data_IF_015772711652
#
_entry.id   IF_015772711652
#
_cell.length_a   1.000
_cell.length_b   1.000
_cell.length_c   1.000
_cell.angle_alpha   90.00
_cell.angle_beta   90.00
_cell.angle_gamma   90.00
#
_symmetry.space_group_name_H-M   'P 1'
#
loop_
_entity.id
_entity.type
_entity.pdbx_description
1 polymer ?
#
# COMPACT_ATOMS: atom_id res chain seq x y z
N UNK A 1 5.35 -4.22 29.65
CA UNK A 1 5.12 -3.25 29.20
C UNK A 1 5.03 -3.66 27.28
N UNK A 2 3.85 -3.51 26.76
CA UNK A 2 3.87 -4.04 25.55
C UNK A 2 3.91 -2.93 24.57
N UNK A 3 5.04 -3.15 23.96
CA UNK A 3 5.84 -1.98 22.50
C UNK A 3 4.26 -1.09 21.84
N UNK A 4 4.48 -0.05 22.03
CA UNK A 4 3.32 0.73 21.99
C UNK A 4 3.04 0.98 20.52
N UNK A 5 2.14 0.70 19.73
CA UNK A 5 1.80 0.79 18.11
C UNK A 5 2.40 1.79 17.87
N UNK A 6 2.38 3.03 18.56
CA UNK A 6 2.85 4.03 17.89
C UNK A 6 4.23 4.00 17.64
N UNK A 7 5.12 3.81 18.19
CA UNK A 7 6.20 2.79 18.16
C UNK A 7 6.83 2.12 16.94
N UNK A 8 5.63 1.16 16.73
CA UNK A 8 6.33 0.41 15.11
C UNK A 8 5.54 1.47 13.92
N UNK A 9 4.17 1.62 14.16
CA UNK A 9 4.02 2.79 13.04
C UNK A 9 5.38 4.09 12.64
N UNK A 10 5.50 4.61 13.70
CA UNK A 10 6.69 5.71 13.45
C UNK A 10 7.94 4.64 12.70
N UNK A 11 8.55 4.05 12.94
CA UNK A 11 9.30 3.27 12.19
C UNK A 11 9.14 2.86 11.30
N UNK A 12 7.50 2.03 11.19
CA UNK A 12 7.78 1.72 9.42
C UNK A 12 7.51 2.87 8.95
N UNK A 13 6.90 3.73 9.47
CA UNK A 13 7.11 5.48 8.50
C UNK A 13 8.35 5.70 8.10
N UNK A 14 9.51 5.66 8.93
CA UNK A 14 10.85 6.13 8.98
C UNK A 14 11.01 5.74 7.71
N UNK A 15 11.52 4.27 8.12
CA UNK A 15 11.81 3.08 6.74
C UNK A 15 11.17 2.88 5.53
N UNK A 16 9.48 3.54 5.42
CA UNK A 16 9.08 3.44 4.46
C UNK A 16 9.35 4.35 3.61
N UNK A 17 9.57 5.63 4.10
CA UNK A 17 9.43 6.83 3.43
C UNK A 17 11.29 6.85 2.84
N UNK A 18 12.23 6.59 4.02
CA UNK A 18 14.03 6.13 3.41
C UNK A 18 13.81 5.31 2.47
N UNK A 19 13.46 4.25 2.17
CA UNK A 19 13.47 2.99 1.34
C UNK A 19 12.65 4.26 -0.23
N UNK A 20 11.63 4.38 -0.10
CA UNK A 20 11.25 5.33 -1.10
C UNK A 20 12.20 6.37 -1.97
N UNK A 21 12.64 6.75 -1.24
CA UNK A 21 13.73 8.21 -1.10
C UNK A 21 14.98 7.65 -1.65
N UNK A 22 15.28 6.13 -1.25
CA UNK A 22 16.73 5.12 -1.96
C UNK A 22 15.96 5.19 -3.20
N UNK A 23 14.74 4.43 -3.84
CA UNK A 23 13.97 4.55 -4.76
C UNK A 23 14.37 5.47 -5.84
N UNK A 24 14.68 5.40 -7.05
CA UNK A 24 14.69 6.81 -7.97
C UNK A 24 12.99 6.69 -8.34
N UNK A 25 12.93 8.03 -8.70
CA UNK A 25 11.73 8.64 -9.37
C UNK A 25 10.83 7.41 -9.78
N UNK A 26 11.18 7.05 -11.12
CA UNK A 26 10.40 6.55 -11.68
C UNK A 26 9.44 5.00 -10.97
N UNK A 27 10.46 4.21 -9.72
CA UNK A 27 10.24 3.30 -9.04
C UNK A 27 9.23 4.04 -7.93
N UNK A 28 9.27 5.14 -7.19
CA UNK A 28 8.30 5.55 -6.51
C UNK A 28 6.71 5.50 -6.91
N UNK A 29 6.52 6.17 -8.30
CA UNK A 29 5.32 6.52 -8.90
C UNK A 29 4.87 5.20 -9.33
N UNK A 30 5.90 4.00 -9.56
CA UNK A 30 5.36 2.74 -9.84
C UNK A 30 4.87 1.82 -8.90
N UNK A 31 5.01 2.42 -7.53
CA UNK A 31 5.28 1.74 -6.35
C UNK A 31 3.56 1.79 -5.94
N UNK A 32 3.28 3.24 -6.09
CA UNK A 32 2.28 4.07 -6.07
C UNK A 32 1.00 3.24 -6.61
N UNK A 33 1.02 3.27 -7.87
CA UNK A 33 0.51 2.56 -8.64
C UNK A 33 0.05 0.86 -8.64
N UNK A 34 1.05 0.41 -8.07
CA UNK A 34 1.32 -0.60 -7.87
C UNK A 34 0.64 -1.29 -6.15
N UNK A 35 0.47 0.03 -5.66
CA UNK A 35 -0.67 -0.84 -4.69
C UNK A 35 -1.85 -0.17 -4.84
N UNK A 36 -2.25 0.54 -5.18
CA UNK A 36 -3.42 1.04 -5.91
C UNK A 36 -3.97 -0.56 -6.62
N UNK A 37 -3.47 -1.03 -7.83
CA UNK A 37 -3.78 -2.53 -8.22
C UNK A 37 -3.36 -3.92 -7.35
N UNK A 38 -2.83 -3.79 -6.30
CA UNK A 38 -2.49 -4.69 -4.92
C UNK A 38 -3.60 -4.29 -4.45
N UNK A 39 -4.41 -3.24 -3.61
CA UNK A 39 -5.70 -2.64 -3.20
C UNK A 39 -7.22 -3.84 -4.18
N UNK A 40 -6.88 -3.10 -5.36
CA UNK A 40 -8.30 -3.56 -5.88
C UNK A 40 -8.21 -5.45 -6.55
N UNK A 41 -6.54 -5.87 -6.69
CA UNK A 41 -6.81 -7.32 -6.97
C UNK A 41 -6.95 -8.01 -5.67
N UNK A 42 -6.71 -7.49 -4.14
CA UNK A 42 -6.85 -7.83 -3.54
C UNK A 42 -8.25 -8.06 -2.74
N UNK A 43 -9.37 -7.01 -3.06
CA UNK A 43 -10.53 -6.96 -2.54
C UNK A 43 -11.43 -8.11 -3.94
N UNK A 44 -10.75 -7.79 -5.05
CA UNK A 44 -11.49 -8.71 -6.09
C UNK A 44 -11.07 -10.26 -5.81
N UNK A 45 -10.12 -10.01 -5.34
CA UNK A 45 -9.58 -12.18 -4.85
C UNK A 45 -9.82 -12.64 -3.40
N UNK A 46 -10.58 -11.50 -2.75
CA UNK A 46 -10.91 -12.04 -1.24
C UNK A 46 -11.92 -13.07 -1.21
N UNK A 47 -12.92 -13.37 -1.65
CA UNK A 47 -14.00 -14.29 -1.83
C UNK A 47 -13.59 -15.50 -2.42
N UNK A 48 -12.90 -15.71 -3.58
CA UNK A 48 -12.33 -16.80 -4.55
C UNK A 48 -11.30 -17.51 -3.43
N UNK A 49 -10.81 -16.63 -3.24
CA UNK A 49 -9.06 -16.84 -1.88
C UNK A 49 -10.10 -17.62 -0.85
N UNK A 50 -10.77 -16.63 -0.19
CA UNK A 50 -11.55 -17.20 1.25
C UNK A 50 -11.90 -18.86 1.03
N UNK A 51 -12.95 -18.81 -0.23
CA UNK A 51 -13.74 -20.21 -0.34
C UNK A 51 -12.55 -21.34 -0.82
N UNK A 52 -11.98 -20.97 -0.91
CA UNK A 52 -10.49 -22.06 -1.63
C UNK A 52 -9.73 -22.60 0.07
N UNK A 53 -9.52 -21.47 1.04
CA UNK A 53 -8.97 -21.47 2.54
C UNK A 53 -10.13 -22.12 2.89
N UNK A 54 -10.83 -21.88 3.04
CA UNK A 54 -12.07 -22.76 3.70
C UNK A 54 -13.05 -24.13 3.25
N UNK A 55 -12.17 -24.70 1.87
CA UNK A 55 -11.95 -26.10 1.65
C UNK A 55 -13.94 -26.24 0.63
N UNK A 56 -14.89 -25.14 0.38
CA UNK A 56 -15.40 -25.22 -0.45
C UNK A 56 -15.36 -25.79 -1.49
N UNK A 57 -14.21 -25.73 -2.24
CA UNK A 57 -14.00 -25.86 -3.60
C UNK A 57 -13.05 -26.96 -3.47
N UNK A 58 -13.85 -28.83 -3.27
CA UNK A 58 -13.16 -29.59 -3.34
C UNK A 58 -12.06 -29.94 -4.42
N UNK A 59 -10.59 -29.41 -4.31
CA UNK A 59 -9.60 -29.83 -5.24
C UNK A 59 -9.29 -31.06 -4.19
N UNK A 60 -9.24 -32.29 -4.23
CA UNK A 60 -8.77 -33.62 -3.61
C UNK A 60 -8.21 -33.52 -2.22
N UNK A 61 -8.66 -33.49 -1.01
CA UNK A 61 -8.40 -33.83 0.02
C UNK A 61 -6.70 -33.80 0.75
N UNK A 62 -5.89 -32.57 0.08
CA UNK A 62 -4.93 -32.37 0.84
C UNK A 62 -4.62 -31.38 1.83
N UNK A 63 -5.42 -30.08 1.30
CA UNK A 63 -5.71 -29.12 1.88
C UNK A 63 -6.09 -28.97 3.06
N UNK A 64 -4.88 -29.26 4.31
CA UNK A 64 -5.13 -28.64 5.63
C UNK A 64 -6.24 -27.66 5.81
N UNK A 65 -7.14 -27.68 6.85
CA UNK A 65 -7.60 -26.82 7.12
C UNK A 65 -7.11 -25.85 7.94
N UNK A 66 -6.37 -24.86 7.42
CA UNK A 66 -5.19 -23.84 7.37
C UNK A 66 -6.19 -22.88 8.40
N UNK A 67 -5.92 -22.82 10.00
CA UNK A 67 -6.51 -21.75 10.77
C UNK A 67 -6.14 -20.45 10.28
N UNK A 68 -5.92 -20.24 8.94
CA UNK A 68 -5.65 -18.94 8.64
C UNK A 68 -6.11 -18.13 8.87
N UNK A 69 -6.21 -16.83 9.43
CA UNK A 69 -7.16 -15.82 9.67
C UNK A 69 -7.55 -15.07 8.21
N UNK A 70 -8.47 -14.58 7.92
CA UNK A 70 -9.01 -13.80 6.79
C UNK A 70 -8.31 -12.54 6.63
N UNK A 71 -7.79 -12.08 7.68
CA UNK A 71 -6.48 -11.12 7.74
C UNK A 71 -5.52 -11.24 7.00
N UNK A 72 -4.47 -12.64 7.44
CA UNK A 72 -3.34 -12.79 6.97
C UNK A 72 -3.32 -13.09 5.73
N UNK A 73 -4.52 -13.99 5.09
CA UNK A 73 -4.81 -14.29 3.95
C UNK A 73 -4.93 -12.95 2.95
N UNK A 74 -5.62 -12.03 3.31
CA UNK A 74 -6.00 -10.96 2.80
C UNK A 74 -4.55 -9.91 2.78
N UNK A 75 -3.68 -9.90 3.59
CA UNK A 75 -2.46 -9.13 3.66
C UNK A 75 -1.27 -9.75 3.07
N UNK A 76 -1.31 -11.36 3.11
CA UNK A 76 -0.37 -11.69 2.77
C UNK A 76 -0.60 -11.68 0.99
N UNK A 77 -1.89 -11.46 0.11
CA UNK A 77 -2.21 -11.61 -1.27
C UNK A 77 -1.82 -10.21 -1.83
N UNK A 78 -2.22 -8.96 -0.70
CA UNK A 78 -1.47 -7.20 -0.84
C UNK A 78 -0.03 -7.72 -1.25
N UNK A 79 0.53 -8.03 -0.39
CA UNK A 79 2.07 -8.28 -0.21
C UNK A 79 2.66 -8.53 -1.30
N UNK A 80 2.44 -9.94 -1.25
CA UNK A 80 2.80 -10.36 -2.72
C UNK A 80 2.39 -10.13 -3.85
N UNK A 81 1.16 -9.57 -4.05
CA UNK A 81 0.59 -8.63 -5.46
C UNK A 81 1.75 -7.02 -5.43
N UNK A 82 1.36 -6.63 -4.19
CA UNK A 82 2.24 -5.63 -4.51
C UNK A 82 3.88 -5.70 -4.59
N UNK A 83 4.69 -6.66 -4.34
CA UNK A 83 5.90 -7.05 -4.65
C UNK A 83 6.27 -7.50 -6.03
N UNK A 84 5.26 -8.52 -6.45
CA UNK A 84 5.35 -8.89 -7.74
C UNK A 84 5.23 -8.18 -8.84
N UNK A 85 4.08 -6.65 -9.02
CA UNK A 85 4.38 -5.82 -9.64
C UNK A 85 4.98 -4.98 -9.66
N UNK A 86 5.50 -4.82 -8.29
CA UNK A 86 6.77 -3.59 -8.17
C UNK A 86 7.77 -4.22 -8.40
N UNK A 87 8.23 -5.53 -8.45
CA UNK A 87 9.88 -5.76 -8.85
C UNK A 87 9.70 -5.97 -10.51
N UNK A 88 8.30 -7.04 -10.96
CA UNK A 88 8.45 -6.89 -12.58
C UNK A 88 7.81 -6.11 -13.35
N UNK A 89 7.55 -5.10 -12.86
CA UNK A 89 6.42 -4.49 -13.80
C UNK A 89 7.17 -3.38 -15.08
N UNK A 90 8.61 -3.28 -15.14
CA UNK A 90 9.33 -2.86 -16.25
C UNK A 90 8.60 -1.79 -16.86
N UNK A 91 7.64 -0.87 -15.94
CA UNK A 91 7.18 0.23 -15.94
C UNK A 91 7.68 1.61 -15.69
N UNK A 92 9.23 1.54 -15.52
CA UNK A 92 9.91 2.97 -15.49
C UNK A 92 10.41 2.76 -17.09
N UNK A 93 9.27 3.83 -17.46
CA UNK A 93 9.74 4.51 -18.76
C UNK A 93 10.53 4.95 -19.10
N UNK A 94 11.14 4.85 -20.07
CA UNK A 94 12.61 5.79 -19.91
C UNK A 94 12.85 7.11 -19.96
N UNK A 95 13.77 7.26 -19.78
CA UNK A 95 14.56 8.80 -19.95
C UNK A 95 13.95 8.96 -21.08
N UNK A 96 13.12 10.25 -20.62
CA UNK A 96 13.31 11.56 -21.52
C UNK A 96 12.05 12.29 -20.85
N UNK A 97 12.59 13.10 -19.74
CA UNK A 97 12.15 14.06 -19.17
C UNK A 97 13.08 14.22 -17.80
N UNK A 98 13.94 15.18 -18.26
CA UNK A 98 15.31 16.10 -17.98
C UNK A 98 14.49 17.19 -16.61
N UNK A 99 13.33 17.30 -16.04
CA UNK A 99 13.08 17.49 -15.12
C UNK A 99 13.37 16.67 -13.87
N UNK A 100 14.55 17.12 -12.72
CA UNK A 100 14.96 16.68 -11.40
C UNK A 100 13.62 17.11 -10.83
N UNK A 101 13.00 15.30 -10.65
CA UNK A 101 11.70 15.96 -9.53
C UNK A 101 12.70 16.40 -8.05
N UNK A 102 11.69 17.75 -7.75
CA UNK A 102 12.40 17.85 -6.45
C UNK A 102 12.50 17.20 -5.12
N UNK A 103 13.31 16.81 -4.70
CA UNK A 103 13.35 15.98 -3.64
C UNK A 103 11.90 16.12 -2.89
N UNK A 104 11.33 17.09 -2.41
CA UNK A 104 10.29 16.94 -2.08
C UNK A 104 8.84 16.08 -2.82
N UNK A 105 8.82 16.01 -3.74
CA UNK A 105 7.68 15.13 -4.23
C UNK A 105 8.50 13.93 -4.44
N UNK A 106 9.53 13.35 -4.53
CA UNK A 106 10.06 12.37 -3.81
C UNK A 106 9.16 12.07 -2.62
N UNK A 107 9.88 12.57 -1.66
CA UNK A 107 8.99 12.76 -0.34
C UNK A 107 8.07 12.50 -0.37
N UNK A 108 7.19 13.37 -1.04
CA UNK A 108 5.22 12.72 -0.56
C UNK A 108 4.85 11.65 -1.12
N UNK A 109 5.86 11.35 -2.56
CA UNK A 109 5.67 9.86 -2.91
C UNK A 109 5.74 8.70 -1.84
N UNK A 110 6.62 8.94 -1.57
CA UNK A 110 7.11 7.71 -0.13
C UNK A 110 6.13 7.79 0.52
N UNK A 111 6.08 9.00 1.37
CA UNK A 111 4.86 9.42 2.60
C UNK A 111 3.74 8.62 2.05
N UNK A 112 3.20 8.92 1.12
CA UNK A 112 1.90 8.78 0.59
C UNK A 112 1.63 7.03 -0.05
N UNK A 113 3.15 6.45 -0.42
CA UNK A 113 3.06 5.04 -0.34
C UNK A 113 2.71 4.16 0.42
N UNK A 114 3.48 4.68 1.68
CA UNK A 114 3.85 4.22 2.88
C UNK A 114 2.28 4.45 3.89
N UNK A 115 2.08 5.28 3.79
CA UNK A 115 0.62 6.03 4.57
C UNK A 115 -0.61 4.95 3.91
N UNK A 116 -0.68 4.60 2.49
CA UNK A 116 -1.17 3.97 1.96
C UNK A 116 -1.16 2.27 2.30
N UNK A 117 -0.24 1.65 1.97
CA UNK A 117 0.20 0.34 2.67
C UNK A 117 -0.03 0.05 4.07
N UNK A 118 0.39 0.93 5.17
CA UNK A 118 -0.43 0.86 6.51
C UNK A 118 -1.83 0.87 6.60
N UNK A 119 -2.26 1.44 6.07
CA UNK A 119 -4.18 1.88 6.47
C UNK A 119 -4.42 1.12 5.98
N UNK A 120 -4.31 0.50 4.29
CA UNK A 120 -4.83 -0.58 3.84
C UNK A 120 -4.69 -2.04 4.26
N UNK A 121 -3.41 -2.25 4.96
CA UNK A 121 -2.82 -3.71 5.74
C UNK A 121 -3.80 -3.20 6.98
N UNK A 122 -4.01 -1.96 8.12
CA UNK A 122 -4.76 -1.83 9.03
C UNK A 122 -6.48 -2.67 8.54
N UNK A 123 -6.51 -1.90 7.56
CA UNK A 123 -7.93 -2.33 6.84
C UNK A 123 -8.59 -3.85 6.57
N UNK A 124 -7.68 -4.89 6.27
CA UNK A 124 -7.95 -5.89 6.64
C UNK A 124 -8.46 -6.28 7.82
N UNK A 125 -7.30 -6.00 8.73
CA UNK A 125 -7.78 -6.30 10.23
C UNK A 125 -9.33 -6.90 10.64
N UNK A 126 -9.49 -7.82 11.90
CA UNK A 126 -10.47 -8.21 11.83
C UNK A 126 -11.11 -6.61 13.03
N UNK A 127 -12.65 -6.24 12.97
CA UNK A 127 -12.78 -5.05 13.64
C UNK A 127 -12.01 -4.93 15.34
N UNK A 128 -12.63 -5.96 16.13
CA UNK A 128 -11.85 -6.11 17.21
C UNK A 128 -10.50 -5.66 17.44
N UNK A 129 -9.80 -6.40 16.81
CA UNK A 129 -8.16 -6.17 16.70
C UNK A 129 -7.87 -4.79 15.67
N UNK A 130 -8.75 -3.96 15.24
CA UNK A 130 -8.19 -2.72 15.09
C UNK A 130 -8.89 -1.62 16.39
N UNK A 131 -10.24 -1.82 16.70
CA UNK A 131 -10.83 -1.13 17.68
C UNK A 131 -9.32 -1.21 18.74
N UNK A 132 -8.83 -2.13 19.45
CA UNK A 132 -7.66 -2.52 20.48
C UNK A 132 -6.66 -1.77 20.03
N UNK A 133 -5.93 -1.42 18.45
CA UNK A 133 -5.18 -0.89 18.33
C UNK A 133 -5.55 0.20 18.32
N UNK A 134 -6.42 0.98 17.63
CA UNK A 134 -6.88 2.60 17.78
C UNK A 134 -6.87 3.20 19.34
N UNK A 135 -7.37 2.14 20.26
CA UNK A 135 -7.32 2.63 21.82
C UNK A 135 -6.11 2.81 22.33
N UNK A 136 -5.21 1.98 21.74
CA UNK A 136 -3.63 2.02 22.18
C UNK A 136 -3.25 3.00 21.57
N UNK A 137 -3.21 3.51 20.73
CA UNK A 137 -2.29 4.28 18.94
C UNK A 137 -3.57 5.38 18.85
N UNK A 138 -3.00 6.85 19.17
CA UNK A 138 -3.31 8.11 18.34
C UNK A 138 -3.08 8.12 17.01
N UNK A 139 -1.87 7.42 16.62
CA UNK A 139 -1.53 7.41 15.38
C UNK A 139 -2.42 6.76 14.22
N UNK A 140 -2.39 5.65 14.80
CA UNK A 140 -3.43 4.24 13.89
C UNK A 140 -4.61 4.84 14.06
N UNK A 141 -5.27 5.39 15.33
CA UNK A 141 -6.25 6.48 15.29
C UNK A 141 -6.46 7.46 14.33
N UNK A 142 -5.83 7.75 13.70
CA UNK A 142 -5.55 9.12 12.71
C UNK A 142 -5.54 8.34 11.46
N UNK A 143 -4.49 7.52 10.98
CA UNK A 143 -4.71 6.48 9.79
C UNK A 143 -6.19 5.44 9.57
N UNK A 144 -6.35 5.13 10.39
CA UNK A 144 -7.84 4.35 10.38
C UNK A 144 -8.87 5.50 9.82
N UNK A 145 -9.19 6.41 10.64
CA UNK A 145 -10.48 7.38 10.68
C UNK A 145 -10.30 8.23 9.25
N UNK A 146 -9.25 8.64 8.50
CA UNK A 146 -9.18 9.15 7.50
C UNK A 146 -8.52 8.14 6.25
N UNK A 147 -8.84 6.96 6.47
CA UNK A 147 -8.50 6.14 5.40
C UNK A 147 -8.77 6.24 4.06
N UNK A 148 -10.13 7.15 4.03
CA UNK A 148 -10.24 7.22 2.16
C UNK A 148 -9.94 8.35 1.77
N UNK A 149 -8.79 9.49 2.81
CA UNK A 149 -8.67 10.38 2.60
C UNK A 149 -7.29 10.12 2.21
N UNK A 150 -6.24 9.33 2.82
CA UNK A 150 -4.95 8.02 2.54
C UNK A 150 -5.16 7.35 0.90
N UNK A 151 -6.55 7.41 0.97
CA UNK A 151 -6.55 6.44 -0.65
C UNK A 151 -6.65 7.82 -1.57
N UNK A 152 -7.50 9.02 -1.64
CA UNK A 152 -7.57 9.71 -2.71
C UNK A 152 -6.01 10.82 -2.80
N UNK A 153 -5.31 10.93 -1.51
CA UNK A 153 -4.31 11.57 -1.59
C UNK A 153 -3.00 11.55 -2.69
N UNK A 154 -2.95 10.14 -3.35
CA UNK A 154 -2.09 9.66 -4.03
C UNK A 154 -2.48 10.17 -5.09
N UNK A 155 -3.46 10.00 -5.48
CA UNK A 155 -4.19 10.01 -6.78
C UNK A 155 -4.49 12.04 -7.28
N UNK A 156 -4.77 12.36 -5.94
CA UNK A 156 -4.61 14.21 -5.93
C UNK A 156 -3.05 14.64 -6.06
N UNK A 157 -1.99 14.28 -5.76
CA UNK A 157 -0.66 14.24 -5.89
C UNK A 157 -0.51 14.01 -6.98
N UNK A 158 -0.53 12.97 -7.85
CA UNK A 158 -0.32 12.83 -8.95
C UNK A 158 -0.59 13.49 -10.08
N UNK A 159 -2.26 14.22 -9.94
CA UNK A 159 -2.61 14.95 -10.33
C UNK A 159 -2.30 16.39 -10.69
N UNK A 160 -1.67 16.87 -9.61
CA UNK A 160 -0.82 18.49 -8.99
C UNK A 160 0.24 18.30 -9.90
N UNK A 161 1.51 17.40 -9.31
CA UNK A 161 2.65 17.05 -9.96
C UNK A 161 2.84 16.63 -11.68
N UNK A 162 2.02 15.89 -11.72
CA UNK A 162 1.84 15.94 -13.42
C UNK A 162 1.35 16.96 -14.49
N UNK A 163 0.04 17.94 -13.68
CA UNK A 163 -0.01 18.89 -14.42
C UNK A 163 1.05 20.19 -14.74
N UNK A 164 1.75 20.34 -13.82
CA UNK A 164 3.18 21.41 -13.79
C UNK A 164 3.94 20.97 -15.01
N UNK A 165 3.89 19.62 -15.38
CA UNK A 165 5.01 19.25 -16.24
C UNK A 165 4.39 19.41 -17.94
N UNK A 166 3.37 20.18 -17.98
CA UNK A 166 2.89 19.64 -19.45
C UNK A 166 3.63 20.68 -20.56
N UNK A 167 4.32 20.58 -21.09
CA UNK A 167 5.08 21.27 -22.47
C UNK A 167 4.20 22.05 -23.87
N UNK A 168 2.93 21.95 -23.10
CA UNK A 168 1.82 22.86 -23.76
C UNK A 168 1.61 24.18 -24.33
N UNK A 169 2.46 24.54 -23.03
CA UNK A 169 1.64 26.05 -22.84
C UNK A 169 3.01 26.82 -22.45
N UNK A 170 4.48 26.43 -22.90
CA UNK A 170 6.10 26.67 -22.93
C UNK A 170 6.03 27.03 -24.79
N UNK A 171 5.41 27.43 -25.57
CA UNK A 171 5.31 28.06 -26.92
C UNK A 171 4.61 29.29 -27.44
#
# INVERSE_FOLDING_TARGET
MTPSWDLFLTVFFIVGIAYGMLMQREKSVVTLVSIYVAIVLTQLLKDPIAGFFAGERTISSFFVASHVSPFTIQAGVFVVTLILISTKSGLSGGRDGSGLLSPLEIFTYSFLSTALVVTTLISYMPDASRAAMIESSKMAGYLVNHHTWWLLLPIAAILVFGWNRNPLFDR
#
